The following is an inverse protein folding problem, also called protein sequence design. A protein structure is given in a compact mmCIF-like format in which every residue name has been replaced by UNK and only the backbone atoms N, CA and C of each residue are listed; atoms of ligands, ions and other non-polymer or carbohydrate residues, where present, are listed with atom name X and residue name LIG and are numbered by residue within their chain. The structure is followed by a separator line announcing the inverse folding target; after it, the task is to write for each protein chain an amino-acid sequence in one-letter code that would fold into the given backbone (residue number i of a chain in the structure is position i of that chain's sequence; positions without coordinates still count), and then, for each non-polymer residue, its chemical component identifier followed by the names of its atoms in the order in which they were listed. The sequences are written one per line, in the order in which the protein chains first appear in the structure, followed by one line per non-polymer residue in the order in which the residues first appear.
data_IF_994366949162
#
_entry.id   IF_994366949162
#
_cell.length_a   1.000
_cell.length_b   1.000
_cell.length_c   1.000
_cell.angle_alpha   90.00
_cell.angle_beta   90.00
_cell.angle_gamma   90.00
#
_symmetry.space_group_name_H-M   'P 1'
#
loop_
_entity.id
_entity.type
_entity.pdbx_description
1 polymer ?
#
# COMPACT_ATOMS: atom_id res chain seq x y z
N UNK A 1 19.04 -11.84 3.64
CA UNK A 1 18.43 -11.51 2.48
C UNK A 1 17.01 -10.96 1.78
N UNK A 2 16.63 -9.96 1.92
CA UNK A 2 15.13 -10.29 1.25
C UNK A 2 14.72 -9.94 0.11
N UNK A 3 14.02 -11.23 -0.48
CA UNK A 3 14.46 -11.29 -2.41
C UNK A 3 13.37 -9.83 -2.48
N UNK A 4 14.18 -9.49 -3.75
CA UNK A 4 13.56 -7.62 -3.74
C UNK A 4 12.34 -8.15 -4.82
N UNK A 5 11.22 -7.58 -4.60
CA UNK A 5 9.41 -8.03 -5.01
C UNK A 5 9.86 -7.22 -6.48
N UNK A 6 9.43 -8.18 -7.67
CA UNK A 6 9.85 -7.14 -8.57
C UNK A 6 8.14 -7.58 -9.20
N UNK A 7 7.47 -6.83 -10.28
CA UNK A 7 6.26 -6.84 -10.91
C UNK A 7 6.74 -6.56 -12.38
N UNK A 8 6.24 -7.21 -13.46
CA UNK A 8 6.30 -8.19 -14.78
C UNK A 8 5.08 -6.66 -15.35
N UNK A 9 3.99 -6.89 -14.38
CA UNK A 9 3.10 -5.66 -15.30
C UNK A 9 2.26 -5.25 -14.08
N UNK A 10 1.71 -4.47 -14.50
CA UNK A 10 0.74 -3.16 -13.60
C UNK A 10 -0.54 -4.30 -13.09
N UNK A 11 -1.31 -5.21 -13.93
CA UNK A 11 -2.48 -6.27 -13.50
C UNK A 11 -1.31 -7.12 -12.23
N UNK A 12 0.00 -7.74 -12.39
CA UNK A 12 0.63 -8.10 -11.33
C UNK A 12 0.84 -7.61 -9.95
N UNK A 13 0.63 -6.19 -10.00
CA UNK A 13 0.71 -5.61 -9.09
C UNK A 13 -0.10 -5.54 -8.59
N UNK A 14 -1.40 -4.95 -8.83
CA UNK A 14 -2.82 -4.74 -8.47
C UNK A 14 -3.18 -6.31 -8.25
N UNK A 15 -2.70 -6.89 -8.31
CA UNK A 15 -3.60 -8.50 -7.84
C UNK A 15 -2.94 -8.70 -6.58
N UNK A 16 -1.12 -8.40 -6.34
CA UNK A 16 -0.24 -8.16 -5.03
C UNK A 16 -0.87 -7.38 -3.92
N UNK A 17 -1.38 -5.84 -4.51
CA UNK A 17 -2.08 -4.77 -4.08
C UNK A 17 -3.12 -5.54 -3.21
N UNK A 18 -4.10 -6.07 -3.93
CA UNK A 18 -5.65 -6.47 -3.73
C UNK A 18 -5.41 -7.75 -2.69
N UNK A 19 -4.25 -8.40 -2.55
CA UNK A 19 -4.13 -9.63 -1.40
C UNK A 19 -3.93 -9.17 0.13
N UNK A 20 -2.95 -8.00 0.14
CA UNK A 20 -2.69 -7.36 0.94
C UNK A 20 -3.87 -6.64 1.82
N UNK A 21 -4.74 -6.18 0.88
CA UNK A 21 -5.93 -5.61 1.19
C UNK A 21 -6.99 -6.38 1.79
N UNK A 22 -7.03 -7.42 1.19
CA UNK A 22 -7.97 -8.97 1.79
C UNK A 22 -7.66 -9.27 2.82
N UNK A 23 -5.81 -9.24 3.12
CA UNK A 23 -5.28 -9.42 4.48
C UNK A 23 -5.81 -9.11 5.59
N UNK A 24 -5.41 -7.54 5.58
CA UNK A 24 -5.79 -6.43 6.34
C UNK A 24 -6.90 -6.48 6.99
N UNK A 25 -8.25 -6.79 5.60
CA UNK A 25 -9.52 -6.73 6.03
C UNK A 25 -9.87 -7.91 6.87
N UNK A 26 -9.52 -9.17 6.71
CA UNK A 26 -9.43 -10.62 7.55
C UNK A 26 -9.03 -9.89 8.75
N UNK A 27 -8.10 -9.00 8.83
CA UNK A 27 -7.50 -9.22 10.36
C UNK A 27 -8.24 -8.41 10.99
N UNK A 28 -8.83 -6.90 10.54
CA UNK A 28 -9.32 -5.97 11.13
C UNK A 28 -10.72 -6.16 11.17
N UNK A 29 -11.49 -6.70 10.17
CA UNK A 29 -12.86 -6.47 9.98
C UNK A 29 -13.48 -5.61 9.46
N UNK A 30 -12.16 -4.42 8.52
CA UNK A 30 -12.55 -3.15 8.16
C UNK A 30 -11.22 -3.12 6.80
N UNK A 31 -11.66 -2.40 5.93
CA UNK A 31 -11.02 -2.15 4.58
C UNK A 31 -9.56 -1.30 4.99
N UNK A 32 -8.43 -1.01 4.57
CA UNK A 32 -7.40 -0.09 4.46
C UNK A 32 -7.88 1.27 4.13
N UNK A 33 -7.63 1.81 5.04
CA UNK A 33 -8.02 3.48 4.76
C UNK A 33 -7.53 4.24 3.33
N UNK A 34 -8.36 4.32 2.44
CA UNK A 34 -8.02 4.57 0.98
C UNK A 34 -7.41 6.03 1.31
N UNK A 35 -6.92 6.90 2.27
CA UNK A 35 -6.45 7.75 2.73
C UNK A 35 -5.36 7.45 3.61
N UNK A 36 -4.36 6.56 3.04
CA UNK A 36 -3.16 6.75 3.47
C UNK A 36 -1.91 6.94 2.25
N UNK A 37 -0.89 8.03 3.23
CA UNK A 37 -0.16 8.60 2.21
C UNK A 37 0.91 7.57 2.00
N UNK A 38 1.53 7.75 0.84
CA UNK A 38 3.10 7.46 0.93
C UNK A 38 3.66 5.82 0.49
N UNK A 39 2.68 5.14 -0.01
CA UNK A 39 3.01 4.06 -0.81
C UNK A 39 2.45 4.53 -2.52
N UNK A 40 1.73 4.58 -3.10
CA UNK A 40 1.52 5.10 -4.28
C UNK A 40 0.40 5.59 -4.42
N UNK A 41 0.38 7.01 -5.75
CA UNK A 41 -0.91 7.35 -6.33
C UNK A 41 -2.05 6.36 -7.36
N UNK A 42 -3.01 6.08 -7.16
CA UNK A 42 -3.66 4.90 -7.78
C UNK A 42 -4.08 5.36 -8.88
N UNK A 43 -4.23 7.47 -8.95
CA UNK A 43 -4.55 8.17 -10.41
C UNK A 43 -3.63 8.28 -11.34
N UNK A 44 -2.39 8.17 -10.69
CA UNK A 44 -1.10 8.03 -11.70
C UNK A 44 -0.34 6.85 -11.56
N UNK A 45 -0.72 5.83 -11.70
CA UNK A 45 -0.26 4.48 -11.56
C UNK A 45 0.78 4.48 -13.05
N UNK A 46 0.51 4.91 -13.42
CA UNK A 46 1.07 5.35 -15.80
C UNK A 46 2.36 6.00 -15.09
N UNK A 47 2.39 7.11 -14.45
CA UNK A 47 3.70 7.91 -13.81
C UNK A 47 4.96 6.69 -13.62
N UNK A 48 4.48 6.01 -12.93
CA UNK A 48 5.40 5.07 -12.23
C UNK A 48 6.12 4.07 -12.76
N UNK A 49 7.40 3.61 -12.96
CA UNK A 49 8.05 2.59 -13.47
C UNK A 49 7.87 1.42 -12.80
N UNK A 50 7.73 -0.11 -13.06
CA UNK A 50 7.24 -1.30 -11.96
C UNK A 50 8.66 -0.90 -10.82
N UNK A 51 9.83 -0.14 -10.93
CA UNK A 51 10.70 -0.36 -9.66
C UNK A 51 10.32 0.49 -8.98
N UNK A 52 9.51 1.53 -9.31
CA UNK A 52 8.95 2.13 -8.31
C UNK A 52 7.62 1.57 -7.55
N UNK A 53 6.99 0.93 -8.62
CA UNK A 53 5.80 0.13 -7.60
C UNK A 53 6.14 -0.96 -6.91
N UNK A 54 7.29 -1.37 -7.06
CA UNK A 54 7.73 -2.47 -6.41
C UNK A 54 8.14 -2.26 -5.06
N UNK A 55 9.23 -0.91 -5.34
CA UNK A 55 9.41 -0.45 -3.98
C UNK A 55 8.34 0.39 -3.22
N UNK A 56 6.87 0.66 -3.84
CA UNK A 56 5.85 1.31 -2.76
C UNK A 56 5.07 0.04 -2.57
N UNK A 57 4.83 -1.07 -3.48
CA UNK A 57 4.48 -2.23 -2.53
C UNK A 57 5.32 -2.69 -1.32
N UNK A 58 6.32 -2.98 -1.54
CA UNK A 58 7.25 -3.14 0.11
C UNK A 58 7.08 -2.44 0.60
N UNK A 59 7.07 -0.82 0.75
CA UNK A 59 6.34 -0.46 1.96
C UNK A 59 4.52 -0.46 2.62
N UNK A 60 3.97 -0.85 1.45
CA UNK A 60 2.94 -1.45 1.88
C UNK A 60 2.65 -2.82 2.28
N UNK A 61 3.35 -3.76 2.15
CA UNK A 61 3.60 -4.96 2.76
C UNK A 61 4.29 -5.30 4.14
N UNK A 62 5.05 -4.33 4.41
CA UNK A 62 5.51 -4.07 5.54
C UNK A 62 4.49 -3.39 7.08
N UNK A 63 3.95 -2.48 5.87
CA UNK A 63 3.14 -1.96 7.25
C UNK A 63 1.84 -2.46 7.43
N UNK A 64 1.38 -3.19 6.71
CA UNK A 64 0.27 -3.81 6.47
C UNK A 64 0.66 -4.72 7.88
N UNK A 65 1.91 -5.59 7.35
CA UNK A 65 2.50 -6.78 8.31
C UNK A 65 2.61 -6.63 9.44
N UNK A 66 3.30 -4.81 9.90
CA UNK A 66 3.43 -4.61 11.27
C UNK A 66 2.31 -4.13 11.82
N UNK A 67 1.20 -3.96 11.07
CA UNK A 67 -0.09 -3.65 11.78
C UNK A 67 -0.92 -4.99 12.17
N UNK A 68 -0.90 -5.90 11.38
CA UNK A 68 -1.49 -7.02 11.72
C UNK A 68 -0.61 -8.11 13.08
N UNK A 69 0.72 -8.01 12.70
CA UNK A 69 1.68 -8.28 13.63
C UNK A 69 1.33 -7.33 15.66
N UNK A 70 0.98 -6.42 15.14
CA UNK A 70 0.82 -5.40 16.29
C UNK A 70 -0.55 -5.43 17.36
N UNK A 71 -1.73 -5.93 16.30
CA UNK A 71 -2.91 -5.56 16.21
C UNK A 71 -3.37 -4.59 16.40
N UNK A 72 -2.82 -3.42 16.09
CA UNK A 72 -2.86 -1.91 16.06
C UNK A 72 -3.08 -1.45 14.26
N UNK A 73 -4.36 -1.51 14.16
CA UNK A 73 -4.79 -0.66 12.46
C UNK A 73 -4.05 0.58 12.15
N UNK A 74 -4.20 0.58 11.03
CA UNK A 74 -3.40 1.78 10.53
C UNK A 74 -4.36 2.78 10.16
N UNK A 75 -3.61 3.87 10.81
CA UNK A 75 -4.73 4.99 11.26
C UNK A 75 -4.53 6.00 9.89
N UNK A 76 -5.70 6.49 9.73
CA UNK A 76 -6.06 6.74 8.12
C UNK A 76 -5.34 8.20 8.49
N UNK A 77 -4.65 9.23 7.43
CA UNK A 77 -4.16 10.60 7.32
C UNK A 77 -5.57 11.05 7.37
N UNK A 78 -5.44 12.36 8.10
CA UNK A 78 -6.60 13.38 8.22
C UNK A 78 -6.70 14.07 7.33
N UNK A 79 -7.78 14.65 6.57
CA UNK A 79 -8.14 15.06 5.38
C UNK A 79 -6.85 16.67 5.64
N UNK A 80 -6.52 17.13 6.43
CA UNK A 80 -5.99 17.96 6.95
C UNK A 80 -4.43 17.90 6.27
N UNK A 81 -3.84 16.98 6.41
CA UNK A 81 -2.88 16.02 6.08
C UNK A 81 -2.82 15.82 4.48
N UNK A 82 -3.24 15.58 4.45
CA UNK A 82 -3.60 14.51 2.88
C UNK A 82 -3.58 15.88 1.53
N UNK A 83 -4.21 17.03 2.30
CA UNK A 83 -4.29 18.26 1.19
C UNK A 83 -2.88 19.01 1.34
N UNK A 84 -1.80 18.64 2.13
CA UNK A 84 -0.98 19.52 2.59
C UNK A 84 0.17 18.41 1.45
N UNK A 85 0.03 17.38 1.34
CA UNK A 85 0.73 16.06 0.38
C UNK A 85 0.84 17.00 -1.13
N UNK A 86 1.92 17.31 -1.82
CA UNK A 86 1.86 17.56 -3.15
C UNK A 86 2.05 16.59 -3.79
N UNK A 87 1.59 16.10 -4.66
CA UNK A 87 1.82 14.57 -5.75
C UNK A 87 2.90 15.19 -7.22
#
# INVERSE_FOLDING_TARGET
MSEKITFQSLDEFMVAVKKLETDYENAFGEPIPSKILGWWDPLHLHTYSMTELATAYARMAHDVQAAITTMHPIMPVSDKLWDMTIF
#
